data_IF_663246039884
#
_entry.id   IF_663246039884
#
_cell.length_a   1.000
_cell.length_b   1.000
_cell.length_c   1.000
_cell.angle_alpha   90.00
_cell.angle_beta   90.00
_cell.angle_gamma   90.00
#
_symmetry.space_group_name_H-M   'P 1'
#
loop_
_entity.id
_entity.type
_entity.pdbx_description
1 polymer ?
#
# COMPACT_ATOMS: atom_id res chain seq x y z
N UNK A 1 2.28 21.79 -17.81
CA UNK A 1 1.46 22.21 -17.00
C UNK A 1 1.65 21.34 -15.63
N UNK A 2 1.49 22.18 -14.27
CA UNK A 2 1.65 21.72 -13.29
C UNK A 2 0.46 21.91 -12.22
N UNK A 3 -0.78 22.07 -13.18
CA UNK A 3 -1.81 22.41 -12.44
C UNK A 3 -2.98 22.45 -13.48
N UNK A 4 -4.33 21.48 -13.08
CA UNK A 4 -5.53 20.90 -13.86
C UNK A 4 -6.64 21.65 -13.07
N UNK A 5 -7.72 22.42 -13.49
CA UNK A 5 -8.72 22.38 -12.63
C UNK A 5 -9.60 21.42 -12.45
N UNK A 6 -9.59 21.11 -11.31
CA UNK A 6 -10.62 19.48 -11.30
C UNK A 6 -11.95 19.76 -10.91
N UNK A 7 -13.17 19.43 -11.63
CA UNK A 7 -14.28 19.49 -11.16
C UNK A 7 -15.02 18.76 -10.22
N UNK A 8 -15.61 19.15 -9.44
CA UNK A 8 -16.47 18.69 -7.90
C UNK A 8 -17.13 17.12 -8.76
N UNK A 9 -17.60 16.89 -9.58
CA UNK A 9 -17.70 15.35 -10.41
C UNK A 9 -16.78 15.28 -10.60
N UNK A 10 -15.63 15.42 -11.11
CA UNK A 10 -14.11 14.39 -11.19
C UNK A 10 -13.54 14.41 -10.27
N UNK A 11 -13.82 15.10 -8.58
CA UNK A 11 -13.29 14.67 -7.29
C UNK A 11 -13.73 13.50 -6.88
N UNK A 12 -15.06 13.86 -6.60
CA UNK A 12 -16.22 13.01 -6.20
C UNK A 12 -16.28 11.73 -6.99
N UNK A 13 -16.27 11.74 -8.24
CA UNK A 13 -16.14 10.84 -9.45
C UNK A 13 -14.55 10.54 -9.06
N UNK A 14 -13.27 10.68 -8.67
CA UNK A 14 -12.01 10.24 -8.68
C UNK A 14 -11.97 8.92 -8.72
N UNK A 15 -12.59 8.31 -7.42
CA UNK A 15 -12.32 6.71 -7.48
C UNK A 15 -12.80 5.98 -8.47
N UNK A 16 -14.23 6.96 -9.22
CA UNK A 16 -14.63 5.99 -10.18
C UNK A 16 -13.78 6.18 -11.61
N UNK A 17 -13.03 6.95 -11.28
CA UNK A 17 -12.13 7.20 -13.00
C UNK A 17 -10.90 6.35 -12.52
N UNK A 18 -10.42 6.51 -11.55
CA UNK A 18 -9.27 5.71 -11.17
C UNK A 18 -9.96 4.11 -11.41
N UNK A 19 -11.25 3.80 -10.85
CA UNK A 19 -11.53 2.67 -11.48
C UNK A 19 -11.64 2.16 -13.18
N UNK A 20 -11.76 2.76 -13.84
CA UNK A 20 -12.24 3.44 -15.23
C UNK A 20 -10.79 3.09 -15.57
N UNK A 21 -9.81 3.69 -15.47
CA UNK A 21 -8.50 3.53 -15.59
C UNK A 21 -8.19 2.18 -15.40
N UNK A 22 -7.89 1.64 -14.34
CA UNK A 22 -8.26 0.25 -13.11
C UNK A 22 -8.65 -0.59 -14.59
N UNK A 23 -9.99 -0.60 -15.30
CA UNK A 23 -10.84 -1.10 -16.16
C UNK A 23 -10.48 -0.94 -17.95
N UNK A 24 -9.64 -0.23 -18.09
CA UNK A 24 -8.84 -0.06 -19.10
C UNK A 24 -7.60 -1.04 -18.82
N UNK A 25 -6.43 -0.73 -18.58
CA UNK A 25 -5.73 -1.25 -18.12
C UNK A 25 -6.07 -2.76 -18.01
N UNK A 26 -7.21 -3.91 -16.97
CA UNK A 26 -7.52 -4.84 -16.92
C UNK A 26 -7.96 -5.46 -18.48
N UNK A 27 -8.78 -4.19 -18.77
CA UNK A 27 -8.99 -4.60 -20.50
C UNK A 27 -7.97 -5.02 -21.41
N UNK A 28 -6.67 -4.19 -21.13
CA UNK A 28 -6.00 -4.70 -22.69
C UNK A 28 -6.48 -3.31 -23.99
N UNK A 29 -7.41 -2.10 -23.02
CA UNK A 29 -7.56 -1.60 -24.18
C UNK A 29 -6.54 -0.19 -24.18
N UNK A 30 -5.97 -0.02 -23.06
CA UNK A 30 -4.43 0.92 -22.71
C UNK A 30 -3.75 -0.50 -23.57
N UNK A 31 -3.04 -0.02 -24.57
CA UNK A 31 -1.51 -0.83 -24.87
C UNK A 31 -0.27 -0.20 -23.69
N UNK A 32 -0.72 -1.04 -22.77
CA UNK A 32 0.36 -0.64 -21.28
C UNK A 32 1.69 -2.29 -22.08
N UNK A 33 2.72 -1.48 -22.88
CA UNK A 33 3.79 -1.97 -22.14
C UNK A 33 4.38 -2.25 -21.32
N UNK A 34 3.85 -2.33 -20.33
CA UNK A 34 4.10 -2.29 -18.86
C UNK A 34 4.34 -3.78 -18.13
N UNK A 35 4.44 -4.48 -19.48
CA UNK A 35 4.75 -6.25 -19.08
C UNK A 35 5.94 -6.55 -19.10
N UNK A 36 6.90 -6.55 -17.98
CA UNK A 36 7.66 -7.01 -17.49
C UNK A 36 7.09 -8.65 -17.79
N UNK A 37 7.55 -9.18 -18.44
CA UNK A 37 7.16 -10.65 -18.70
C UNK A 37 8.31 -11.30 -18.02
N UNK A 38 7.43 -12.75 -17.06
CA UNK A 38 8.90 -13.37 -16.60
C UNK A 38 9.71 -13.91 -18.07
N UNK A 39 10.08 -13.85 -19.23
CA UNK A 39 11.08 -13.76 -19.61
C UNK A 39 12.58 -12.65 -19.49
N UNK A 40 12.32 -11.80 -19.07
CA UNK A 40 13.29 -10.59 -18.10
C UNK A 40 13.85 -11.26 -17.18
N UNK A 41 13.24 -12.33 -16.12
CA UNK A 41 13.77 -12.69 -15.38
C UNK A 41 14.77 -14.02 -15.44
N UNK A 42 15.11 -14.55 -16.88
CA UNK A 42 16.00 -15.22 -16.98
C UNK A 42 17.23 -14.12 -16.94
N UNK A 43 18.06 -14.27 -15.90
CA UNK A 43 19.59 -14.11 -15.91
C UNK A 43 19.67 -12.27 -16.55
N UNK A 44 19.64 -11.67 -15.79
CA UNK A 44 19.91 -10.02 -15.13
C UNK A 44 20.31 -9.52 -16.56
N UNK A 45 19.24 -9.42 -17.57
CA UNK A 45 19.66 -8.08 -18.71
C UNK A 45 18.89 -7.07 -17.70
N UNK A 46 19.56 -6.38 -16.86
CA UNK A 46 19.49 -5.02 -16.51
C UNK A 46 18.90 -3.37 -17.29
N UNK A 47 19.78 -3.81 -18.17
CA UNK A 47 19.64 -2.93 -19.50
C UNK A 47 17.92 -2.55 -19.83
N UNK A 48 17.10 -3.96 -19.59
CA UNK A 48 16.11 -3.77 -20.41
C UNK A 48 14.64 -3.42 -19.27
N UNK A 49 15.30 -3.68 -17.86
CA UNK A 49 14.43 -2.67 -16.73
C UNK A 49 14.46 -1.39 -16.56
N UNK A 50 15.70 -1.49 -17.58
CA UNK A 50 16.67 0.54 -17.06
C UNK A 50 16.22 1.43 -17.85
N UNK A 51 15.78 1.14 -19.35
CA UNK A 51 15.50 1.95 -20.33
C UNK A 51 13.77 1.88 -20.55
N UNK A 52 13.74 3.39 -20.48
CA UNK A 52 11.73 3.18 -21.03
C UNK A 52 10.89 2.70 -19.81
N UNK A 53 11.36 2.12 -18.72
CA UNK A 53 10.34 2.04 -17.68
C UNK A 53 10.23 2.76 -16.90
N UNK A 54 8.49 3.93 -17.01
CA UNK A 54 8.32 4.84 -16.58
C UNK A 54 8.30 4.78 -15.20
N UNK A 55 8.21 3.83 -14.77
CA UNK A 55 8.48 3.28 -13.13
C UNK A 55 9.68 3.76 -12.69
N UNK A 56 10.56 2.91 -13.55
CA UNK A 56 11.96 2.83 -12.91
C UNK A 56 12.34 4.25 -13.10
N UNK A 57 11.95 5.05 -14.19
CA UNK A 57 12.32 6.27 -14.44
C UNK A 57 11.53 7.20 -13.19
N UNK A 58 10.47 7.41 -13.02
CA UNK A 58 10.06 7.96 -12.12
C UNK A 58 10.50 7.78 -10.92
N UNK A 59 11.56 6.44 -10.12
CA UNK A 59 11.73 5.93 -8.97
C UNK A 59 13.07 6.61 -8.83
N UNK A 60 13.77 6.81 -10.11
CA UNK A 60 15.24 7.57 -10.39
C UNK A 60 15.04 8.91 -10.15
N UNK A 61 14.05 9.43 -10.56
CA UNK A 61 13.74 10.46 -10.67
C UNK A 61 13.11 11.34 -9.29
N UNK A 62 12.57 10.35 -8.40
CA UNK A 62 12.39 10.60 -6.82
C UNK A 62 13.58 11.07 -5.98
N UNK A 63 14.55 10.55 -6.56
CA UNK A 63 16.25 10.43 -5.81
C UNK A 63 16.73 11.41 -6.92
N UNK A 64 16.05 12.43 -7.84
CA UNK A 64 16.88 13.65 -8.81
C UNK A 64 18.08 12.96 -9.18
N UNK A 65 18.07 11.72 -9.95
CA UNK A 65 19.27 11.10 -10.21
C UNK A 65 20.41 10.79 -9.11
N UNK A 66 20.20 10.98 -7.79
CA UNK A 66 21.56 10.88 -6.73
C UNK A 66 21.01 9.95 -5.61
N UNK A 67 21.93 9.73 -4.88
CA UNK A 67 21.95 8.49 -3.89
C UNK A 67 20.91 8.46 -2.83
N UNK A 68 20.95 6.96 -2.89
CA UNK A 68 19.75 6.74 -2.04
C UNK A 68 20.14 6.21 -0.13
N UNK A 69 19.27 7.04 0.79
CA UNK A 69 19.61 6.65 1.71
C UNK A 69 19.34 5.41 2.51
N UNK A 70 20.98 5.30 3.50
CA UNK A 70 21.06 3.86 3.57
C UNK A 70 19.68 3.06 4.00
N UNK A 71 18.53 3.79 4.68
CA UNK A 71 17.63 3.33 5.24
C UNK A 71 15.77 4.01 4.45
N UNK A 72 16.88 4.12 3.03
CA UNK A 72 15.34 4.07 2.26
C UNK A 72 14.60 2.56 2.00
N UNK A 73 15.08 1.46 2.25
CA UNK A 73 14.47 0.31 1.61
C UNK A 73 14.52 -0.39 3.07
N UNK A 74 14.33 -1.07 3.59
CA UNK A 74 14.09 -1.95 4.67
C UNK A 74 13.98 -3.67 4.34
N UNK A 75 15.35 -4.06 3.95
CA UNK A 75 15.32 -6.03 4.38
C UNK A 75 15.26 -5.95 5.64
N UNK A 76 14.66 -7.07 6.23
CA UNK A 76 14.27 -7.54 7.59
C UNK A 76 13.88 -9.35 7.28
N UNK A 77 14.51 -9.65 8.37
CA UNK A 77 14.31 -11.15 8.52
C UNK A 77 12.70 -11.66 9.11
N UNK A 78 12.18 -12.14 9.13
CA UNK A 78 11.57 -12.97 9.79
C UNK A 78 11.38 -14.55 9.72
N UNK A 79 11.44 -15.14 11.50
CA UNK A 79 11.17 -16.77 11.68
C UNK A 79 10.15 -16.49 12.52
N UNK A 80 9.40 -17.18 11.91
CA UNK A 80 8.02 -17.52 12.47
C UNK A 80 8.37 -18.82 12.97
N UNK A 81 7.60 -19.33 14.14
CA UNK A 81 7.60 -20.66 14.51
C UNK A 81 6.42 -21.33 14.09
N UNK A 82 5.63 -20.13 14.44
CA UNK A 82 3.99 -20.84 14.43
C UNK A 82 3.02 -20.11 13.19
N UNK A 83 3.77 -19.72 12.07
CA UNK A 83 3.12 -19.08 10.56
C UNK A 83 2.67 -20.61 9.84
N UNK A 84 1.45 -19.93 9.27
CA UNK A 84 1.18 -20.83 8.34
C UNK A 84 2.38 -21.38 6.72
N UNK A 85 3.16 -21.91 7.08
CA UNK A 85 4.72 -22.45 6.50
C UNK A 85 5.66 -22.96 7.57
N UNK A 86 5.45 -23.70 7.99
CA UNK A 86 7.00 -24.19 8.57
C UNK A 86 7.92 -24.04 8.21
N UNK A 87 8.98 -23.22 9.31
CA UNK A 87 10.29 -22.30 9.44
C UNK A 87 10.19 -21.70 8.14
N UNK A 88 9.53 -20.92 7.70
CA UNK A 88 9.98 -19.58 6.72
C UNK A 88 11.13 -18.89 7.36
N UNK A 89 12.20 -18.81 6.68
CA UNK A 89 13.33 -17.96 7.22
C UNK A 89 13.00 -17.14 5.55
N UNK A 90 12.54 -16.05 5.32
CA UNK A 90 12.39 -15.35 4.61
C UNK A 90 13.00 -13.77 4.66
N UNK A 91 12.73 -12.95 3.67
CA UNK A 91 13.25 -12.15 3.99
C UNK A 91 12.48 -10.96 3.12
N UNK A 92 11.86 -9.61 3.63
CA UNK A 92 10.65 -9.30 3.40
C UNK A 92 11.32 -7.84 3.15
N UNK A 93 11.26 -6.74 1.85
CA UNK A 93 11.38 -5.68 1.85
C UNK A 93 10.18 -4.72 1.91
N UNK A 94 10.68 -3.48 2.48
CA UNK A 94 9.66 -2.44 2.78
C UNK A 94 9.98 -1.46 2.15
N UNK A 95 9.56 -1.23 1.31
CA UNK A 95 9.04 0.25 1.03
C UNK A 95 8.62 1.28 1.33
N UNK A 96 9.40 2.51 1.26
CA UNK A 96 8.88 3.57 1.73
C UNK A 96 7.75 4.32 0.80
N UNK A 97 6.09 4.56 1.96
CA UNK A 97 5.06 4.82 0.73
C UNK A 97 5.90 6.60 0.53
N UNK A 98 4.45 6.49 -0.51
CA UNK A 98 4.51 7.88 -1.11
C UNK A 98 3.46 8.81 -0.66
N UNK A 99 4.00 10.01 -0.37
CA UNK A 99 2.69 10.67 0.15
C UNK A 99 2.79 12.18 -0.71
N UNK A 100 2.07 12.64 -0.75
CA UNK A 100 1.63 13.59 -1.50
C UNK A 100 1.00 14.96 -0.37
N UNK A 101 1.44 15.98 -0.73
CA UNK A 101 0.85 16.86 0.29
C UNK A 101 0.27 18.07 -0.54
N UNK A 102 -0.87 18.03 -0.55
CA UNK A 102 -1.29 19.39 -1.61
C UNK A 102 -2.36 20.18 -1.05
N UNK A 103 -2.68 21.69 -1.07
CA UNK A 103 -3.17 22.53 -0.57
C UNK A 103 -4.18 22.90 -1.90
N UNK A 104 -5.82 22.43 -0.80
CA UNK A 104 -6.70 22.46 -1.84
C UNK A 104 -7.69 24.27 -1.62
N UNK A 105 -7.81 24.71 -2.64
CA UNK A 105 -8.45 26.14 -2.61
C UNK A 105 -10.15 26.09 -3.04
N UNK A 106 -11.16 26.38 -2.18
CA UNK A 106 -12.45 26.05 -2.19
C UNK A 106 -12.62 27.41 -2.25
N UNK A 107 -14.00 27.52 -3.09
CA UNK A 107 -15.03 28.84 -3.09
C UNK A 107 -16.13 28.42 -2.28
N UNK A 108 -16.36 29.46 -0.92
CA UNK A 108 -17.48 29.10 -0.14
C UNK A 108 -18.41 29.82 -0.77
N UNK A 109 -18.50 30.89 -1.51
CA UNK A 109 -20.04 31.91 -1.97
C UNK A 109 -20.34 32.02 -2.95
N UNK A 110 -19.29 33.03 -3.62
CA UNK A 110 -19.08 33.79 -5.13
C UNK A 110 -18.29 32.89 -5.61
N UNK A 111 -18.34 32.68 -7.08
CA UNK A 111 -17.14 32.68 -7.95
C UNK A 111 -16.10 33.56 -7.75
N UNK A 112 -14.73 32.69 -7.86
CA UNK A 112 -13.85 33.68 -7.29
C UNK A 112 -12.39 33.52 -8.77
N UNK A 113 -11.86 34.49 -8.94
CA UNK A 113 -10.84 34.21 -10.20
C UNK A 113 -9.67 34.34 -9.47
N UNK A 114 -8.93 33.26 -9.86
CA UNK A 114 -7.53 33.03 -9.26
C UNK A 114 -6.26 33.27 -9.91
N UNK A 115 -5.54 34.14 -10.08
CA UNK A 115 -4.39 34.66 -11.19
C UNK A 115 -3.12 33.88 -10.44
N UNK A 116 -2.64 33.45 -9.68
CA UNK A 116 -1.34 32.61 -9.09
C UNK A 116 -1.53 32.58 -7.81
N UNK A 117 -0.52 32.33 -7.22
CA UNK A 117 -0.07 31.79 -5.98
C UNK A 117 1.38 32.19 -5.23
N UNK A 118 1.83 32.90 -4.02
CA UNK A 118 3.17 33.09 -3.78
C UNK A 118 3.21 31.92 -2.93
N UNK A 119 4.84 31.35 -2.84
CA UNK A 119 5.09 30.38 -1.83
C UNK A 119 6.39 30.73 -1.44
N UNK A 120 6.86 30.31 -0.45
CA UNK A 120 8.11 29.91 -0.29
C UNK A 120 8.86 28.58 -0.56
N UNK A 121 9.37 28.15 -1.63
CA UNK A 121 10.02 27.26 -2.36
C UNK A 121 11.54 26.62 -1.41
N UNK A 122 11.41 25.42 -1.52
CA UNK A 122 13.14 24.57 -1.53
C UNK A 122 13.35 23.68 -2.75
N UNK A 123 14.12 25.01 -3.66
CA UNK A 123 14.55 23.89 -4.89
C UNK A 123 15.83 22.83 -4.53
N UNK A 124 15.78 22.39 -3.33
CA UNK A 124 17.07 20.94 -3.00
C UNK A 124 16.70 20.30 -4.05
N UNK A 125 17.77 19.60 -4.57
CA UNK A 125 17.59 17.84 -5.37
C UNK A 125 17.99 16.79 -4.39
N UNK A 126 17.33 15.84 -4.55
CA UNK A 126 17.53 14.55 -4.10
C UNK A 126 16.47 14.40 -2.76
N UNK A 127 16.69 13.11 -2.15
CA UNK A 127 16.11 12.83 -0.80
C UNK A 127 16.44 13.88 0.53
N UNK A 128 15.79 14.55 1.13
CA UNK A 128 16.25 15.52 2.15
C UNK A 128 14.79 15.30 3.23
N UNK A 129 15.80 15.06 4.68
CA UNK A 129 15.19 15.44 5.72
C UNK A 129 14.60 16.47 6.28
N UNK A 130 15.10 17.64 6.27
CA UNK A 130 15.10 18.68 6.28
C UNK A 130 14.73 19.60 5.20
N UNK A 131 13.48 20.54 5.25
CA UNK A 131 13.22 21.30 4.04
C UNK A 131 13.63 22.97 4.01
N UNK A 132 14.32 23.73 3.50
CA UNK A 132 14.49 24.86 3.87
C UNK A 132 13.90 25.74 2.53
N UNK A 133 12.67 26.30 3.20
CA UNK A 133 11.64 27.12 2.27
C UNK A 133 12.43 28.98 1.87
N UNK A 134 13.43 28.85 1.43
CA UNK A 134 14.40 30.63 1.29
C UNK A 134 13.84 31.19 -0.09
N UNK A 135 13.31 30.64 -0.54
CA UNK A 135 13.15 31.30 -2.18
C UNK A 135 11.69 31.77 -2.27
N UNK A 136 11.37 33.27 -2.19
CA UNK A 136 9.94 33.77 -2.34
C UNK A 136 9.92 33.36 -4.10
N UNK A 137 8.77 32.20 -4.72
CA UNK A 137 8.67 31.72 -6.29
C UNK A 137 6.57 32.48 -6.24
N UNK A 138 6.71 33.25 -7.46
CA UNK A 138 5.64 33.57 -7.77
C UNK A 138 4.93 32.92 -8.81
N UNK A 139 4.17 31.79 -8.57
CA UNK A 139 3.24 31.18 -9.94
C UNK A 139 1.96 31.85 -10.07
N UNK A 140 1.92 32.44 -11.55
CA UNK A 140 1.26 33.10 -12.26
C UNK A 140 0.21 31.94 -13.10
N UNK A 141 -1.28 31.55 -12.73
CA UNK A 141 -1.47 30.80 -14.04
C UNK A 141 -2.13 31.83 -15.03
N UNK A 142 -3.24 30.98 -15.84
CA UNK A 142 -4.18 31.53 -16.91
C UNK A 142 -5.09 32.09 -16.00
N UNK A 143 -5.77 32.99 -15.71
CA UNK A 143 -6.84 33.05 -14.77
C UNK A 143 -7.88 31.80 -14.54
N UNK A 144 -8.13 31.43 -13.77
CA UNK A 144 -9.14 30.30 -13.08
C UNK A 144 -9.77 30.98 -12.58
N UNK A 145 -11.43 30.63 -12.76
CA UNK A 145 -12.43 30.91 -11.93
C UNK A 145 -12.75 29.30 -11.17
N UNK A 146 -12.74 30.02 -9.62
CA UNK A 146 -13.13 28.77 -8.93
C UNK A 146 -15.00 29.08 -8.16
N UNK A 147 -15.55 28.20 -8.97
CA UNK A 147 -17.11 28.23 -7.89
C UNK A 147 -17.24 26.78 -7.06
N UNK A 148 -18.47 27.02 -6.25
CA UNK A 148 -18.74 25.99 -5.15
C UNK A 148 -18.25 24.99 -5.91
N UNK A 149 -18.60 24.44 -6.86
CA UNK A 149 -18.66 22.74 -7.54
C UNK A 149 -17.17 22.70 -7.89
N UNK A 150 -16.07 23.44 -7.93
CA UNK A 150 -14.48 23.40 -8.21
C UNK A 150 -13.74 23.19 -7.10
N UNK A 151 -12.75 23.01 -7.29
CA UNK A 151 -11.47 23.01 -6.61
C UNK A 151 -10.41 23.36 -7.36
N UNK A 152 -9.06 24.20 -7.27
CA UNK A 152 -8.12 23.91 -6.94
C UNK A 152 -7.36 23.17 -6.06
N UNK A 153 -6.55 22.31 -6.94
CA UNK A 153 -5.66 21.45 -6.34
C UNK A 153 -3.77 21.56 -6.20
N UNK A 154 -3.32 22.21 -5.19
CA UNK A 154 -2.11 22.91 -5.78
C UNK A 154 -0.91 21.80 -5.01
N UNK A 155 -0.46 20.94 -6.10
CA UNK A 155 0.96 20.05 -5.06
C UNK A 155 1.62 20.74 -4.78
N UNK A 156 2.28 20.62 -3.26
CA UNK A 156 3.49 21.46 -2.36
C UNK A 156 4.34 20.58 -2.55
N UNK A 157 4.43 19.35 -1.80
CA UNK A 157 5.97 18.28 -2.15
C UNK A 157 5.36 16.86 -2.04
N UNK A 158 6.34 16.03 -2.10
CA UNK A 158 6.17 14.40 -2.21
C UNK A 158 7.11 14.30 -0.88
N UNK A 159 6.71 13.68 -0.27
CA UNK A 159 7.04 13.01 1.01
C UNK A 159 7.28 11.34 0.69
N UNK A 160 8.44 10.77 0.84
CA UNK A 160 8.91 8.77 0.75
C UNK A 160 8.39 8.82 2.64
N UNK A 161 7.67 8.21 3.35
CA UNK A 161 7.26 7.94 4.88
C UNK A 161 7.73 6.43 5.18
N UNK A 162 8.17 5.91 6.04
CA UNK A 162 7.38 4.73 6.53
C UNK A 162 6.42 5.06 7.58
N UNK A 163 4.84 4.10 8.11
CA UNK A 163 4.26 4.46 9.10
C UNK A 163 5.45 3.75 10.04
N UNK A 164 5.62 4.53 10.96
CA UNK A 164 6.90 3.84 12.09
C UNK A 164 5.88 3.07 13.37
N UNK A 165 4.45 3.18 13.28
CA UNK A 165 3.65 2.48 14.35
C UNK A 165 2.85 1.08 13.42
N UNK A 166 3.36 1.16 11.86
CA UNK A 166 2.89 -0.06 11.38
C UNK A 166 3.67 -1.40 11.31
N UNK A 167 3.35 -2.34 11.79
CA UNK A 167 4.20 -3.76 11.31
C UNK A 167 4.75 -3.58 9.91
N UNK A 168 5.60 -4.05 9.41
CA UNK A 168 6.93 -4.27 10.90
C UNK A 168 7.58 -3.69 10.87
N UNK A 169 8.14 -2.51 10.55
CA UNK A 169 8.69 -1.26 10.95
C UNK A 169 9.03 -0.98 12.53
N UNK A 170 8.03 -0.97 13.03
CA UNK A 170 7.41 -0.65 14.15
C UNK A 170 8.62 -1.53 15.05
N UNK A 171 8.19 -2.91 14.79
CA UNK A 171 9.49 -3.75 15.39
C UNK A 171 10.99 -3.97 15.40
N UNK A 172 10.89 -3.01 13.84
CA UNK A 172 12.56 -2.65 13.55
C UNK A 172 13.17 -1.14 14.12
N UNK A 173 12.30 -0.54 14.71
CA UNK A 173 12.85 0.14 14.96
C UNK A 173 12.78 0.07 16.97
N UNK A 174 11.69 -0.66 17.35
CA UNK A 174 11.76 -0.83 18.69
C UNK A 174 12.50 -1.21 19.58
N UNK A 175 13.00 -2.42 18.01
CA UNK A 175 13.94 -3.51 18.72
C UNK A 175 13.82 -4.19 19.47
N UNK A 176 12.94 -4.18 21.05
CA UNK A 176 12.38 -5.01 21.53
C UNK A 176 12.78 -6.73 21.43
N UNK A 177 12.07 -7.08 20.11
CA UNK A 177 12.21 -8.41 20.18
C UNK A 177 13.93 -8.74 19.64
N UNK A 178 14.63 -8.70 19.23
CA UNK A 178 15.82 -8.28 18.84
C UNK A 178 16.69 -8.54 20.46
N UNK A 179 16.69 -8.06 21.31
CA UNK A 179 16.87 -7.52 22.46
C UNK A 179 16.73 -9.13 23.33
N UNK A 180 15.20 -9.13 23.09
CA UNK A 180 14.53 -10.59 23.94
C UNK A 180 15.41 -11.76 23.34
N UNK A 181 15.20 -11.67 21.98
CA UNK A 181 16.17 -12.72 21.45
C UNK A 181 17.71 -12.85 21.61
N UNK A 182 17.99 -11.84 21.69
CA UNK A 182 19.53 -11.45 22.50
C UNK A 182 20.16 -12.04 23.49
N UNK A 183 18.82 -12.05 24.57
CA UNK A 183 18.86 -12.50 25.85
C UNK A 183 18.33 -13.93 25.88
N UNK A 184 17.31 -14.57 25.36
CA UNK A 184 17.20 -15.88 24.85
C UNK A 184 18.40 -16.71 24.47
N UNK A 185 19.14 -15.85 23.94
CA UNK A 185 20.21 -16.83 23.34
C UNK A 185 21.19 -17.16 24.25
N UNK A 186 21.98 -15.69 25.08
CA UNK A 186 22.37 -16.07 26.16
C UNK A 186 22.05 -16.71 27.83
N UNK A 187 21.00 -17.16 27.52
CA UNK A 187 20.59 -18.31 28.65
C UNK A 187 20.78 -19.45 28.02
N UNK A 188 21.30 -19.68 26.51
CA UNK A 188 21.32 -21.17 26.47
C UNK A 188 22.59 -21.51 27.21
N UNK A 189 22.45 -23.02 27.43
CA UNK A 189 23.20 -23.47 28.57
C UNK A 189 24.64 -23.90 27.37
N UNK A 190 24.39 -24.37 26.50
CA UNK A 190 24.75 -24.40 25.50
C UNK A 190 26.05 -23.62 24.39
N UNK A 191 27.32 -23.35 24.58
CA UNK A 191 28.01 -22.57 23.90
C UNK A 191 28.14 -22.54 22.58
N UNK A 192 28.31 -23.61 21.65
CA UNK A 192 27.68 -24.12 20.31
C UNK A 192 26.14 -24.64 20.16
N UNK A 193 25.98 -24.21 19.12
CA UNK A 193 24.39 -24.32 18.31
C UNK A 193 24.88 -25.42 17.23
N UNK A 194 23.92 -26.62 17.09
CA UNK A 194 24.20 -27.23 15.83
C UNK A 194 23.16 -27.67 15.65
N UNK A 195 23.16 -28.17 13.94
CA UNK A 195 21.96 -29.00 13.54
C UNK A 195 22.74 -29.60 12.09
N UNK A 196 22.16 -30.51 12.16
CA UNK A 196 22.65 -31.61 11.42
C UNK A 196 21.42 -31.20 9.74
N UNK A 197 22.19 -30.65 8.80
CA UNK A 197 21.33 -30.30 7.39
C UNK A 197 21.85 -30.78 6.25
N UNK A 198 21.08 -31.80 5.84
CA UNK A 198 21.15 -32.89 4.35
C UNK A 198 22.92 -33.31 4.37
N UNK A 199 22.95 -34.04 5.68
CA UNK A 199 24.51 -34.85 5.98
C UNK A 199 25.17 -33.62 6.45
N UNK A 200 25.62 -32.59 6.57
CA UNK A 200 26.51 -31.44 7.17
C UNK A 200 25.88 -30.71 8.03
N UNK A 201 26.98 -30.89 9.29
CA UNK A 201 27.12 -30.26 10.65
C UNK A 201 26.63 -28.89 9.91
N UNK A 202 25.88 -28.25 10.43
CA UNK A 202 26.10 -26.52 11.12
C UNK A 202 26.42 -26.26 12.08
N UNK A 203 27.15 -25.55 12.64
CA UNK A 203 27.66 -24.92 13.68
C UNK A 203 27.98 -23.53 14.23
N UNK A 204 27.37 -23.03 15.29
CA UNK A 204 27.53 -21.47 15.14
C UNK A 204 27.71 -21.81 16.67
N UNK A 205 29.14 -20.68 16.98
CA UNK A 205 28.86 -20.38 18.74
C UNK A 205 27.90 -19.52 19.03
N UNK A 206 27.82 -19.34 20.21
CA UNK A 206 27.13 -18.47 21.21
C UNK A 206 27.93 -16.85 21.28
N UNK A 207 28.92 -17.07 21.04
CA UNK A 207 29.81 -15.72 21.24
C UNK A 207 29.59 -15.17 19.98
N UNK A 208 29.28 -15.58 18.88
CA UNK A 208 29.07 -15.19 17.34
C UNK A 208 27.44 -14.56 17.43
N UNK A 209 27.15 -14.46 18.16
CA UNK A 209 25.56 -13.65 18.53
C UNK A 209 26.16 -12.03 18.64
N UNK A 210 26.45 -11.43 18.35
CA UNK A 210 27.06 -9.83 18.33
C UNK A 210 25.78 -9.30 18.87
N UNK A 211 26.05 -7.98 20.11
CA UNK A 211 24.69 -6.79 20.01
C UNK A 211 24.19 -6.39 19.05
N UNK A 212 22.86 -6.63 19.71
CA UNK A 212 21.88 -5.80 18.17
C UNK A 212 22.49 -4.53 18.07
N UNK A 213 22.32 -4.30 16.76
CA UNK A 213 22.64 -3.05 16.42
C UNK A 213 21.55 -2.12 15.88
N UNK A 214 21.44 -0.77 16.19
CA UNK A 214 20.51 0.03 16.31
C UNK A 214 20.45 0.69 14.72
N UNK A 215 19.63 0.91 13.83
CA UNK A 215 19.64 2.07 12.94
C UNK A 215 18.91 3.30 13.20
N UNK A 216 19.31 4.12 13.14
CA UNK A 216 18.79 5.34 13.20
C UNK A 216 17.76 5.80 11.69
N UNK A 217 16.48 5.61 12.12
CA UNK A 217 15.61 5.76 10.70
C UNK A 217 15.16 7.00 10.82
N UNK A 218 15.00 7.56 9.54
CA UNK A 218 14.14 8.72 9.20
C UNK A 218 12.76 8.33 8.87
N UNK A 219 11.97 9.19 9.64
CA UNK A 219 10.06 8.74 9.09
C UNK A 219 9.91 9.32 7.73
N UNK A 220 10.24 10.28 7.77
CA UNK A 220 10.20 11.28 5.36
C UNK A 220 11.52 11.07 5.24
N UNK A 221 11.17 11.56 4.01
CA UNK A 221 12.43 12.25 3.15
C UNK A 221 11.04 12.61 2.20
N UNK A 222 11.85 14.20 1.74
CA UNK A 222 11.00 15.39 1.20
C UNK A 222 11.86 14.85 -0.67
N UNK A 223 10.87 14.45 -1.37
CA UNK A 223 11.64 14.44 -3.10
C UNK A 223 11.38 15.90 -3.63
N UNK A 224 12.13 16.15 -4.23
CA UNK A 224 11.96 17.06 -5.35
C UNK A 224 11.98 18.36 -4.77
N UNK A 225 11.30 19.42 -5.66
CA UNK A 225 10.61 20.57 -4.77
C UNK A 225 9.80 20.91 -4.02
N UNK A 226 10.06 21.35 -2.66
CA UNK A 226 8.58 21.51 -1.71
C UNK A 226 8.49 22.97 -1.97
N UNK A 227 7.36 23.15 -1.19
CA UNK A 227 6.75 24.46 -1.24
C UNK A 227 5.62 24.81 -0.03
N UNK A 228 5.64 26.00 0.44
CA UNK A 228 5.01 26.48 1.52
C UNK A 228 4.54 27.15 0.94
N UNK A 229 3.07 27.04 0.32
CA UNK A 229 1.91 28.00 0.30
C UNK A 229 1.97 29.82 1.25
N UNK A 230 1.94 30.88 0.81
CA UNK A 230 2.09 32.11 1.82
C UNK A 230 0.97 32.56 1.41
N UNK A 231 0.55 33.07 -0.10
CA UNK A 231 -0.84 33.83 -0.36
C UNK A 231 -1.17 33.56 -1.44
N UNK A 232 -2.36 33.42 -1.91
CA UNK A 232 -3.34 33.22 -3.04
C UNK A 232 -3.80 34.91 -3.65
N UNK A 233 -3.31 34.85 -4.96
CA UNK A 233 -3.90 36.00 -5.70
C UNK A 233 -5.14 35.99 -6.24
N UNK A 234 -5.82 36.86 -5.73
CA UNK A 234 -7.66 36.94 -6.01
C UNK A 234 -7.49 38.22 -7.20
N UNK A 235 -8.23 38.51 -8.18
CA UNK A 235 -8.42 39.55 -9.05
C UNK A 235 -7.03 40.77 -8.39
N UNK A 236 -5.77 40.06 -8.72
CA UNK A 236 -4.48 41.13 -8.32
C UNK A 236 -4.16 41.07 -7.56
N UNK A 237 -4.86 40.78 -6.52
CA UNK A 237 -4.80 41.28 -4.64
C UNK A 237 -4.71 39.76 -4.46
N UNK A 238 -3.32 40.12 -3.31
CA UNK A 238 -2.51 38.87 -2.84
C UNK A 238 -3.47 38.44 -1.17
N UNK A 239 -3.92 37.58 -0.63
CA UNK A 239 -4.42 37.02 0.13
C UNK A 239 -3.65 35.90 0.98
N UNK A 240 -3.20 36.63 2.41
CA UNK A 240 -2.35 35.63 3.10
C UNK A 240 -2.85 33.90 3.62
N UNK A 241 -2.69 33.32 3.30
CA UNK A 241 -3.10 31.53 3.63
C UNK A 241 -2.05 31.01 4.94
N UNK A 242 -3.19 30.33 5.94
CA UNK A 242 -2.71 29.88 7.06
C UNK A 242 -1.28 28.82 6.29
N UNK A 243 -0.47 28.48 7.22
CA UNK A 243 0.60 27.68 7.26
C UNK A 243 -0.05 25.88 7.71
N UNK A 244 0.26 25.24 6.45
CA UNK A 244 -0.13 23.81 6.45
C UNK A 244 -0.39 23.39 8.10
N UNK A 245 -1.34 22.46 8.56
CA UNK A 245 -1.22 22.15 9.74
C UNK A 245 -0.06 21.13 10.09
N UNK A 246 0.87 20.67 10.95
CA UNK A 246 1.47 19.58 11.28
C UNK A 246 0.99 18.30 11.06
N UNK A 247 -0.71 18.52 10.55
CA UNK A 247 -1.00 16.71 10.40
C UNK A 247 -2.07 17.56 9.55
N UNK A 248 -1.61 16.68 8.05
CA UNK A 248 -2.31 17.28 7.30
C UNK A 248 -3.25 15.98 6.56
N UNK A 249 -4.05 15.73 5.80
CA UNK A 249 -4.51 15.10 4.77
C UNK A 249 -3.40 14.65 3.78
N UNK A 250 -3.49 12.83 3.67
CA UNK A 250 -2.53 12.61 2.96
C UNK A 250 -2.51 11.14 2.06
N UNK A 251 -2.77 11.21 0.78
CA UNK A 251 -2.81 10.16 0.03
C UNK A 251 -1.33 9.32 -0.06
N UNK A 252 -1.77 8.11 0.07
CA UNK A 252 -0.62 6.62 0.67
C UNK A 252 -1.20 6.39 -0.55
N UNK A 253 0.22 6.00 -1.53
CA UNK A 253 0.35 4.92 -2.47
C UNK A 253 0.79 3.73 -1.86
N UNK A 254 0.07 2.97 -2.10
CA UNK A 254 0.89 1.43 -1.38
C UNK A 254 1.00 0.18 -2.52
N UNK A 255 2.35 -0.14 -2.88
CA UNK A 255 2.80 -1.16 -3.64
C UNK A 255 2.05 -2.48 -2.76
N UNK A 256 0.71 -2.88 -2.87
CA UNK A 256 0.19 -3.99 -2.16
C UNK A 256 0.69 -5.14 -2.45
N UNK A 257 1.68 -5.79 -1.92
CA UNK A 257 2.50 -7.30 -2.42
C UNK A 257 1.23 -8.54 -1.54
N UNK A 258 0.59 -8.82 -2.79
CA UNK A 258 0.05 -10.03 -2.66
C UNK A 258 -1.28 -10.04 -3.46
N UNK A 259 -1.30 -11.20 -4.58
CA UNK A 259 -2.59 -10.74 -5.11
C UNK A 259 -3.59 -11.46 -4.50
N UNK A 260 -4.57 -11.40 -4.00
CA UNK A 260 -5.67 -12.24 -3.24
C UNK A 260 -7.37 -11.71 -3.25
N UNK A 261 -7.95 -12.69 -3.31
CA UNK A 261 -9.47 -11.95 -3.79
C UNK A 261 -9.64 -11.49 -2.08
N UNK A 262 -10.79 -10.23 -2.35
CA UNK A 262 -11.21 -9.59 -1.04
C UNK A 262 -12.27 -9.93 -0.27
N UNK A 263 -12.53 -10.25 0.77
CA UNK A 263 -13.90 -10.40 1.94
C UNK A 263 -14.43 -9.57 1.95
N UNK A 264 -15.40 -8.92 1.94
CA UNK A 264 -16.32 -7.90 2.23
C UNK A 264 -17.18 -8.09 3.18
N UNK A 265 -18.31 -7.35 3.87
CA UNK A 265 -19.37 -7.98 4.40
C UNK A 265 -20.06 -6.96 4.72
N UNK A 266 -21.42 -7.01 4.79
CA UNK A 266 -22.69 -5.60 4.69
C UNK A 266 -22.67 -6.01 6.04
N UNK A 267 -22.30 -4.09 6.88
CA UNK A 267 -22.96 -3.71 8.18
C UNK A 267 -24.50 -3.59 7.77
N UNK A 268 -24.24 -3.29 9.85
CA UNK A 268 -26.01 -3.21 9.55
C UNK A 268 -26.56 -1.83 9.06
N UNK A 269 -25.82 -0.53 8.90
CA UNK A 269 -26.54 0.66 7.91
C UNK A 269 -26.83 -0.01 6.59
N UNK A 270 -26.11 -0.80 6.45
CA UNK A 270 -26.00 -1.48 4.73
C UNK A 270 -24.94 -1.40 3.78
N UNK A 271 -23.84 -0.51 4.55
CA UNK A 271 -22.63 -0.52 3.95
C UNK A 271 -22.37 -1.88 3.65
N UNK A 272 -20.79 -1.70 2.91
CA UNK A 272 -20.11 -2.88 2.73
C UNK A 272 -18.98 -2.19 3.28
N UNK A 273 -18.41 -3.12 4.39
CA UNK A 273 -16.96 -3.20 4.77
C UNK A 273 -16.20 -4.20 4.37
N UNK A 274 -14.29 -3.44 4.51
CA UNK A 274 -13.64 -4.62 3.83
C UNK A 274 -12.95 -5.68 5.15
N UNK A 275 -13.45 -7.06 5.52
CA UNK A 275 -12.54 -7.79 6.36
C UNK A 275 -11.32 -8.15 6.15
N UNK A 276 -11.07 -8.05 4.60
CA UNK A 276 -9.52 -8.51 4.21
C UNK A 276 -9.49 -9.00 3.10
N UNK A 277 -7.99 -9.87 2.80
CA UNK A 277 -7.72 -11.26 1.86
C UNK A 277 -8.18 -12.28 2.36
N UNK A 278 -8.40 -13.11 1.77
CA UNK A 278 -8.98 -14.35 1.83
C UNK A 278 -8.10 -15.46 1.16
N UNK A 279 -7.54 -16.70 1.22
CA UNK A 279 -6.75 -17.72 0.37
C UNK A 279 -5.13 -17.21 0.30
N UNK A 280 -4.75 -16.13 1.35
CA UNK A 280 -3.71 -15.45 0.90
C UNK A 280 -2.43 -16.32 0.69
N UNK A 281 -2.06 -16.33 -0.62
CA UNK A 281 -1.09 -17.71 -0.80
C UNK A 281 -1.43 -18.72 -1.36
N UNK A 282 -2.20 -18.90 -1.83
CA UNK A 282 -2.49 -20.32 -2.50
C UNK A 282 -2.70 -19.49 -4.26
N UNK A 283 -1.91 -19.57 -4.54
CA UNK A 283 -1.59 -18.66 -5.41
C UNK A 283 -1.70 -19.78 -6.86
N UNK A 284 -2.00 -21.58 -6.59
CA UNK A 284 -1.91 -22.33 -7.21
C UNK A 284 -2.61 -23.50 -7.30
N UNK A 285 -3.21 -24.23 -7.97
CA UNK A 285 -3.81 -25.65 -7.83
C UNK A 285 -3.31 -26.13 -6.13
N UNK A 286 -2.09 -26.63 -6.33
CA UNK A 286 -1.18 -27.41 -5.34
C UNK A 286 -1.22 -26.57 -4.03
N UNK A 287 -1.43 -25.54 -3.65
CA UNK A 287 -1.49 -24.69 -3.07
C UNK A 287 -2.87 -24.25 -2.32
N UNK A 288 -3.87 -25.12 -2.90
CA UNK A 288 -4.91 -25.07 -2.32
C UNK A 288 -5.36 -25.05 -0.74
N UNK A 289 -6.48 -24.06 -0.59
CA UNK A 289 -6.43 -24.52 0.66
C UNK A 289 -7.79 -24.33 1.83
N UNK A 290 -8.36 -24.20 2.53
CA UNK A 290 -9.52 -23.93 3.54
C UNK A 290 -8.77 -22.81 4.06
N UNK A 291 -9.52 -21.73 4.51
CA UNK A 291 -9.36 -20.32 5.14
C UNK A 291 -10.82 -20.69 6.20
N UNK A 292 -11.05 -19.89 7.27
CA UNK A 292 -12.09 -19.52 8.07
C UNK A 292 -11.85 -18.45 8.48
N UNK A 293 -12.61 -17.37 8.59
CA UNK A 293 -12.67 -16.18 8.78
C UNK A 293 -14.40 -16.03 9.99
N UNK A 294 -13.84 -15.34 10.57
CA UNK A 294 -14.64 -14.90 11.93
C UNK A 294 -15.91 -13.95 11.17
N UNK A 295 -17.04 -14.06 11.17
CA UNK A 295 -18.19 -12.70 11.08
C UNK A 295 -17.93 -11.76 11.97
N UNK A 296 -18.47 -10.78 11.50
CA UNK A 296 -18.75 -9.65 12.61
C UNK A 296 -20.46 -10.49 12.59
N UNK A 297 -21.06 -9.74 14.17
CA UNK A 297 -22.40 -9.66 14.31
C UNK A 297 -23.18 -8.91 13.70
N UNK A 298 -24.08 -9.66 13.31
CA UNK A 298 -25.39 -9.03 12.10
C UNK A 298 -25.00 -8.83 11.12
N UNK A 299 -23.42 -9.34 10.54
CA UNK A 299 -23.67 -9.64 9.24
C UNK A 299 -24.55 -10.22 8.22
N UNK A 300 -25.52 -10.07 7.60
CA UNK A 300 -26.02 -10.52 6.56
C UNK A 300 -26.09 -10.83 5.14
N UNK A 301 -24.97 -10.09 4.51
CA UNK A 301 -24.55 -10.48 3.57
C UNK A 301 -22.93 -10.54 3.28
N UNK A 302 -22.26 -11.31 2.67
CA UNK A 302 -20.83 -11.11 2.59
C UNK A 302 -20.75 -11.07 0.66
N UNK A 303 -19.95 -10.62 0.15
CA UNK A 303 -18.90 -10.66 -0.93
C UNK A 303 -17.62 -10.72 -1.13
N UNK A 304 -17.29 -11.89 -2.35
CA UNK A 304 -15.91 -12.24 -2.36
C UNK A 304 -15.52 -11.12 -3.81
N UNK A 305 -15.03 -10.21 -3.75
CA UNK A 305 -14.13 -9.55 -4.99
C UNK A 305 -12.70 -9.86 -5.13
N UNK A 306 -12.76 -10.32 -6.75
CA UNK A 306 -11.28 -10.47 -6.85
C UNK A 306 -10.90 -9.31 -8.33
N UNK A 307 -10.10 -8.37 -7.39
CA UNK A 307 -9.59 -6.77 -7.93
C UNK A 307 -8.68 -6.89 -8.29
N UNK A 308 -7.63 -8.20 -8.37
CA UNK A 308 -6.21 -8.19 -8.69
C UNK A 308 -6.30 -8.93 -10.14
N UNK A 309 -5.40 -8.80 -11.36
CA UNK A 309 -5.53 -9.68 -12.66
C UNK A 309 -5.53 -11.05 -12.29
N UNK A 310 -5.93 -11.75 -11.55
CA UNK A 310 -6.03 -13.08 -11.02
C UNK A 310 -7.39 -13.82 -11.25
N UNK A 311 -7.20 -15.00 -11.35
CA UNK A 311 -8.72 -15.99 -11.46
C UNK A 311 -8.80 -16.38 -10.77
N UNK A 312 -9.83 -15.76 -9.70
CA UNK A 312 -10.11 -17.39 -8.22
C UNK A 312 -10.80 -18.36 -8.13
N UNK A 313 -10.41 -19.45 -7.90
CA UNK A 313 -10.96 -20.68 -7.81
C UNK A 313 -11.84 -21.08 -6.41
N UNK A 314 -12.77 -20.99 -6.26
CA UNK A 314 -13.14 -21.91 -4.90
C UNK A 314 -14.11 -22.49 -5.01
N UNK A 315 -13.70 -23.93 -4.50
CA UNK A 315 -13.41 -25.25 -4.75
C UNK A 315 -15.29 -25.02 -3.65
N UNK A 316 -15.26 -24.55 -2.18
CA UNK A 316 -16.52 -24.46 -1.61
C UNK A 316 -16.60 -22.79 -0.74
N UNK A 317 -17.84 -22.23 -0.07
CA UNK A 317 -17.60 -21.27 0.49
C UNK A 317 -19.11 -22.19 1.49
N UNK A 318 -18.91 -22.38 2.95
CA UNK A 318 -19.51 -23.01 3.76
C UNK A 318 -19.60 -21.84 5.27
N UNK A 319 -20.84 -21.66 5.88
CA UNK A 319 -20.88 -21.41 7.04
C UNK A 319 -21.31 -21.68 8.04
N UNK A 320 -20.51 -21.98 8.99
CA UNK A 320 -21.24 -22.45 10.73
C UNK A 320 -21.35 -21.21 11.76
N UNK A 321 -22.40 -21.56 12.40
CA UNK A 321 -23.46 -21.05 12.94
C UNK A 321 -22.66 -21.80 14.42
N UNK A 322 -22.64 -21.00 15.97
CA UNK A 322 -22.91 -21.43 17.08
C UNK A 322 -23.78 -22.55 17.09
N UNK A 323 -23.24 -23.88 17.57
CA UNK A 323 -24.00 -25.59 17.99
C UNK A 323 -24.57 -25.55 16.93
N UNK A 324 -24.55 -25.25 15.35
CA UNK A 324 -25.25 -25.51 14.51
C UNK A 324 -24.06 -26.57 13.24
N UNK A 325 -24.15 -27.44 12.29
CA UNK A 325 -23.82 -28.00 11.48
C UNK A 325 -23.16 -26.81 10.40
N UNK A 326 -22.20 -27.27 9.42
CA UNK A 326 -22.35 -26.37 8.11
C UNK A 326 -23.11 -26.20 7.58
N UNK A 327 -23.61 -25.03 6.93
CA UNK A 327 -24.07 -25.39 5.45
C UNK A 327 -23.47 -24.64 4.40
N UNK A 328 -23.57 -25.34 3.54
CA UNK A 328 -23.03 -25.14 2.20
C UNK A 328 -23.65 -23.67 1.63
N UNK A 329 -22.51 -22.73 1.33
CA UNK A 329 -23.49 -21.49 0.73
C UNK A 329 -23.13 -21.31 -1.16
N UNK A 330 -22.46 -21.74 -1.18
CA UNK A 330 -21.68 -21.34 -2.70
C UNK A 330 -20.85 -22.95 -2.91
N UNK A 331 -20.54 -23.62 -4.40
CA UNK A 331 -19.39 -24.41 -4.84
C UNK A 331 -18.78 -24.11 -6.08
N UNK A 332 -17.69 -24.47 -5.99
CA UNK A 332 -17.14 -24.29 -8.22
C UNK A 332 -17.60 -23.09 -8.23
N UNK A 333 -17.45 -22.05 -7.64
CA UNK A 333 -16.91 -20.70 -7.90
C UNK A 333 -15.86 -20.15 -8.65
N UNK A 334 -15.87 -19.65 -10.05
CA UNK A 334 -14.43 -19.01 -10.51
C UNK A 334 -14.92 -17.06 -10.67
N UNK A 335 -13.98 -16.74 -10.13
CA UNK A 335 -14.53 -15.37 -10.34
C UNK A 335 -13.50 -14.76 -10.86
N UNK A 336 -13.31 -14.18 -12.57
CA UNK A 336 -12.47 -13.22 -13.21
C UNK A 336 -11.64 -11.89 -12.34
N UNK A 337 -11.21 -11.20 -13.23
CA UNK A 337 -10.68 -10.05 -12.68
C UNK A 337 -11.79 -9.09 -12.55
N UNK A 338 -12.11 -8.46 -11.22
CA UNK A 338 -13.25 -7.35 -11.29
C UNK A 338 -14.40 -7.58 -11.00
N UNK A 339 -14.63 -9.53 -11.43
CA UNK A 339 -15.77 -10.11 -11.15
C UNK A 339 -16.04 -9.74 -9.33
N UNK A 340 -17.73 -10.50 -8.72
CA UNK A 340 -17.77 -10.36 -7.67
C UNK A 340 -18.66 -11.34 -7.43
N UNK A 341 -18.49 -12.42 -6.02
CA UNK A 341 -19.90 -13.10 -5.73
C UNK A 341 -20.43 -12.60 -4.15
N UNK A 342 -21.74 -11.71 -4.42
CA UNK A 342 -22.67 -11.75 -3.31
C UNK A 342 -23.73 -12.75 -2.70
N UNK A 343 -23.51 -13.40 -1.84
CA UNK A 343 -23.87 -14.33 -1.12
C UNK A 343 -24.37 -13.74 0.77
N UNK A 344 -25.83 -13.88 0.14
CA UNK A 344 -27.07 -13.80 1.59
C UNK A 344 -26.72 -14.95 2.71
N UNK A 345 -26.35 -14.82 3.88
CA UNK A 345 -26.36 -15.21 4.29
C UNK A 345 -28.17 -16.50 4.92
N UNK A 346 -28.04 -17.44 5.67
CA UNK A 346 -28.91 -17.95 5.59
C UNK A 346 -29.86 -17.36 7.16
N UNK A 347 -28.95 -16.70 7.77
CA UNK A 347 -29.46 -15.82 9.11
C UNK A 347 -28.49 -15.03 9.34
N UNK A 348 -28.44 -13.49 10.03
CA UNK A 348 -27.55 -13.17 10.50
C UNK A 348 -26.53 -13.65 11.81
N UNK A 349 -25.12 -13.47 11.18
CA UNK A 349 -24.08 -13.57 11.81
C UNK A 349 -24.34 -13.67 13.61
N UNK A 350 -23.74 -14.29 14.27
CA UNK A 350 -23.63 -14.37 15.91
C UNK A 350 -22.09 -14.55 16.23
N UNK A 351 -21.94 -14.02 17.26
CA UNK A 351 -20.39 -14.11 18.04
C UNK A 351 -19.58 -15.48 17.85
N UNK A 352 -20.41 -16.54 17.11
CA UNK A 352 -19.37 -17.56 16.67
C UNK A 352 -19.10 -17.75 15.54
N UNK A 353 -20.32 -17.12 14.48
CA UNK A 353 -20.29 -17.82 12.98
C UNK A 353 -19.13 -17.43 12.26
N UNK A 354 -18.81 -18.38 11.78
CA UNK A 354 -17.60 -18.65 10.42
C UNK A 354 -17.44 -18.84 9.10
N UNK A 355 -17.61 -17.93 8.59
CA UNK A 355 -17.61 -17.79 7.04
C UNK A 355 -15.97 -19.24 6.87
N UNK A 356 -15.94 -20.38 5.74
CA UNK A 356 -15.19 -21.46 5.58
C UNK A 356 -14.89 -21.34 4.12
N UNK A 357 -13.68 -20.63 3.65
CA UNK A 357 -13.44 -20.65 2.24
C UNK A 357 -12.51 -21.73 1.68
N UNK A 358 -12.45 -22.52 0.79
CA UNK A 358 -11.60 -23.34 0.07
C UNK A 358 -11.16 -23.04 -1.40
N UNK A 359 -10.49 -23.14 -1.55
CA UNK A 359 -9.87 -22.42 -2.94
C UNK A 359 -8.47 -22.13 -3.14
N UNK A 360 -8.27 -21.70 -4.68
CA UNK A 360 -7.01 -21.25 -5.06
C UNK A 360 -7.23 -20.11 -5.99
N UNK A 361 -6.00 -19.00 -6.56
CA UNK A 361 -6.42 -18.38 -7.72
C UNK A 361 -4.92 -18.74 -7.96
N UNK A 362 -4.75 -18.20 -9.35
CA UNK A 362 -3.85 -18.01 -10.42
C UNK A 362 -3.90 -16.61 -11.19
N UNK A 363 -2.43 -16.15 -11.31
CA UNK A 363 -2.72 -15.27 -12.69
C UNK A 363 -2.93 -15.37 -14.09
N UNK A 364 -3.86 -14.16 -14.35
CA UNK A 364 -4.27 -14.75 -15.87
C UNK A 364 -2.93 -14.69 -16.88
N UNK A 365 -1.68 -14.63 -16.66
CA UNK A 365 -0.68 -14.53 -17.48
C UNK A 365 0.38 -15.67 -17.82
N UNK A 366 -0.72 -17.31 -16.84
CA UNK A 366 -0.23 -18.14 -17.04
C UNK A 366 -1.29 -19.21 -17.69
#
# INVERSE_FOLDING_TARGET
MLYQPVSANELENYWQKVNEVKRAILSKSLKEDFTVTEKHYGLFDQTAMVSGNKTVEAVKALADGGSWPADYLFKYGSFSLDGCGKNIFGFVAVPRKLFVLVAIVKAERASVSIDGVDYLADKGGGLRTQINETESVRDRFPEQTISKDRSLIIPLRLDLRYDLDEEPISRIIENKLSIAQQRAITKIPNSVFSAVIGGRTIAKSKDSFGQPQFMQVNRAYTSGEARSLQSIVVDGTSYPVKPAPRTALVSVGELDGGSCPFLMVKESDGDWSLQGRVLVGANQRSLARSEAVKLPVDTSDIRIEEREPEITYISTIKIRYSGLQEAELASSVILQPGESLSLKLPRAADNETTLMLTGYYRTTTD
#
